data_IF_462512749776
#
_entry.id   IF_462512749776
#
_cell.length_a   1.000
_cell.length_b   1.000
_cell.length_c   1.000
_cell.angle_alpha   90.00
_cell.angle_beta   90.00
_cell.angle_gamma   90.00
#
_symmetry.space_group_name_H-M   'P 1'
#
loop_
_entity.id
_entity.type
_entity.pdbx_description
1 polymer ?
#
# COMPACT_ATOMS: atom_id res chain seq x y z
N UNK A 1 23.51 -11.91 -28.06
CA UNK A 1 22.21 -12.43 -28.31
C UNK A 1 21.88 -13.49 -27.15
N UNK A 2 21.32 -13.52 -25.90
CA UNK A 2 21.70 -14.54 -25.08
C UNK A 2 19.99 -14.33 -24.46
N UNK A 3 19.21 -15.46 -24.91
CA UNK A 3 17.89 -15.67 -24.31
C UNK A 3 18.23 -15.86 -22.85
N UNK A 4 17.54 -15.47 -21.89
CA UNK A 4 17.20 -15.67 -20.43
C UNK A 4 15.88 -16.18 -20.54
N UNK A 5 15.79 -17.62 -20.58
CA UNK A 5 14.22 -18.02 -20.34
C UNK A 5 13.98 -18.33 -18.82
N UNK A 6 13.58 -17.56 -17.93
CA UNK A 6 12.84 -17.59 -16.98
C UNK A 6 11.69 -18.76 -16.49
N UNK A 7 12.00 -20.12 -16.09
CA UNK A 7 10.71 -20.91 -16.09
C UNK A 7 9.97 -20.14 -14.48
N UNK A 8 9.18 -20.00 -14.85
CA UNK A 8 7.95 -19.65 -13.21
C UNK A 8 7.61 -20.99 -13.13
N UNK A 9 7.57 -21.88 -11.94
CA UNK A 9 7.68 -22.97 -11.24
C UNK A 9 6.17 -22.53 -10.57
N UNK A 10 4.87 -22.94 -10.64
CA UNK A 10 3.65 -22.93 -10.53
C UNK A 10 3.61 -24.37 -9.63
N UNK A 11 3.42 -23.67 -8.31
CA UNK A 11 3.40 -24.91 -7.36
C UNK A 11 1.81 -24.83 -6.35
N UNK A 12 1.12 -25.56 -7.49
CA UNK A 12 -0.12 -25.98 -6.84
C UNK A 12 -0.22 -26.94 -5.83
N UNK A 13 -0.58 -25.68 -4.45
CA UNK A 13 -0.75 -27.06 -3.31
C UNK A 13 -1.99 -27.58 -3.29
N UNK A 14 -2.68 -28.20 -3.71
CA UNK A 14 -4.14 -28.60 -3.28
C UNK A 14 -4.07 -29.34 -1.26
N UNK A 15 -5.26 -28.19 -1.22
CA UNK A 15 -5.66 -28.64 0.25
C UNK A 15 -7.05 -29.20 -0.31
N UNK A 16 -6.53 -30.91 0.64
CA UNK A 16 -7.58 -31.57 0.83
C UNK A 16 -8.78 -31.36 1.87
N UNK A 17 -10.27 -31.07 1.57
CA UNK A 17 -10.99 -30.47 2.19
C UNK A 17 -11.41 -32.32 2.94
N UNK A 18 -11.49 -32.56 4.50
CA UNK A 18 -12.05 -33.46 4.95
C UNK A 18 -13.47 -33.03 5.09
N UNK A 19 -14.54 -33.17 4.91
CA UNK A 19 -15.88 -33.38 5.44
C UNK A 19 -15.94 -35.09 6.44
N UNK A 20 -16.18 -34.74 7.38
CA UNK A 20 -16.95 -35.35 8.28
C UNK A 20 -18.13 -35.20 8.72
N UNK A 21 -19.25 -35.75 8.37
CA UNK A 21 -20.15 -35.69 8.81
C UNK A 21 -20.78 -36.60 9.54
N UNK A 22 -21.63 -36.23 10.84
CA UNK A 22 -22.20 -37.11 11.61
C UNK A 22 -23.36 -36.15 12.51
N UNK A 23 -24.59 -36.59 12.10
CA UNK A 23 -25.68 -36.43 12.88
C UNK A 23 -25.56 -36.55 14.38
N UNK A 24 -26.41 -36.09 15.64
CA UNK A 24 -26.80 -36.61 16.28
C UNK A 24 -27.27 -35.21 16.57
N UNK A 25 -28.92 -34.96 17.09
CA UNK A 25 -29.60 -34.77 17.97
C UNK A 25 -29.35 -34.68 19.26
N UNK A 26 -29.43 -33.26 20.13
CA UNK A 26 -30.15 -33.17 21.18
C UNK A 26 -30.63 -31.50 21.25
N UNK A 27 -31.82 -31.20 21.59
CA UNK A 27 -32.13 -30.41 22.34
C UNK A 27 -31.81 -29.89 23.57
N UNK A 28 -31.22 -28.38 23.85
CA UNK A 28 -31.06 -27.60 24.91
C UNK A 28 -31.26 -26.37 24.85
N UNK A 29 -32.14 -25.69 25.30
CA UNK A 29 -32.05 -24.01 25.85
C UNK A 29 -31.20 -23.84 26.67
N UNK A 30 -30.19 -23.11 26.58
CA UNK A 30 -29.13 -22.45 27.61
C UNK A 30 -28.87 -20.63 26.29
N UNK A 31 -29.57 -19.67 26.84
CA UNK A 31 -29.04 -18.48 27.35
C UNK A 31 -27.47 -18.46 28.24
N UNK A 32 -26.79 -17.81 26.79
CA UNK A 32 -25.14 -17.50 27.30
C UNK A 32 -24.99 -17.15 25.96
N UNK A 33 -24.03 -16.10 26.20
CA UNK A 33 -23.61 -15.37 25.57
C UNK A 33 -22.03 -15.44 25.53
N UNK A 34 -21.70 -17.13 25.01
CA UNK A 34 -19.84 -17.31 25.43
C UNK A 34 -19.70 -16.15 23.94
N UNK A 35 -19.02 -15.28 24.14
CA UNK A 35 -18.71 -14.29 23.31
C UNK A 35 -17.16 -14.82 23.71
N UNK A 36 -16.71 -16.25 23.28
CA UNK A 36 -15.63 -16.50 23.22
C UNK A 36 -14.37 -15.32 23.60
N UNK A 37 -13.88 -14.99 24.19
CA UNK A 37 -12.85 -14.14 23.73
C UNK A 37 -11.23 -14.47 23.17
N UNK A 38 -11.65 -14.26 21.69
CA UNK A 38 -10.63 -14.45 21.01
C UNK A 38 -8.86 -14.67 21.59
N UNK A 39 -8.36 -14.87 21.73
CA UNK A 39 -7.01 -15.11 22.24
C UNK A 39 -6.88 -13.69 21.56
N UNK A 40 -5.21 -12.63 22.17
CA UNK A 40 -4.44 -11.61 21.15
C UNK A 40 -4.07 -12.16 20.18
N UNK A 41 -3.36 -13.28 20.42
CA UNK A 41 -2.67 -13.31 19.11
C UNK A 41 -3.35 -14.06 17.59
N UNK A 42 -4.67 -14.45 17.96
CA UNK A 42 -5.34 -14.92 17.18
C UNK A 42 -5.92 -13.61 16.10
N UNK A 43 -5.78 -12.55 17.02
CA UNK A 43 -6.61 -11.65 15.60
C UNK A 43 -5.11 -10.73 15.36
N UNK A 44 -3.76 -10.96 15.71
CA UNK A 44 -2.61 -10.79 14.63
C UNK A 44 -2.93 -12.01 13.63
N UNK A 45 -3.21 -12.83 13.92
CA UNK A 45 -3.15 -14.13 12.54
C UNK A 45 -4.53 -13.39 12.01
N UNK A 46 -5.67 -12.73 12.39
CA UNK A 46 -6.18 -12.63 11.42
C UNK A 46 -6.60 -11.87 10.56
N UNK A 47 -5.93 -10.44 10.82
CA UNK A 47 -5.50 -9.22 10.39
C UNK A 47 -4.08 -9.11 9.60
N UNK A 48 -3.40 -10.41 10.22
CA UNK A 48 -2.09 -10.78 9.08
C UNK A 48 -1.24 -9.49 9.96
N UNK A 49 -0.97 -8.83 10.86
CA UNK A 49 -0.51 -7.64 11.30
C UNK A 49 1.43 -8.19 11.10
N UNK A 50 2.30 -7.69 10.45
CA UNK A 50 3.29 -7.52 10.96
C UNK A 50 3.85 -6.30 11.52
N UNK A 51 4.79 -6.72 12.95
CA UNK A 51 5.32 -5.53 13.42
C UNK A 51 6.66 -5.39 13.05
N UNK A 52 7.51 -4.28 13.64
CA UNK A 52 8.87 -3.93 12.71
C UNK A 52 9.45 -3.28 13.89
N UNK A 53 10.45 -3.53 14.22
CA UNK A 53 11.36 -2.86 15.21
C UNK A 53 12.06 -1.21 14.22
N UNK A 54 12.08 -1.82 12.95
CA UNK A 54 12.60 -0.20 11.96
C UNK A 54 11.78 -0.66 10.85
N UNK A 55 11.65 0.88 10.28
CA UNK A 55 11.01 0.86 9.12
C UNK A 55 11.64 -0.25 7.90
N UNK A 56 11.03 -1.34 7.53
CA UNK A 56 11.82 -2.29 6.51
C UNK A 56 12.52 -1.24 4.96
N UNK A 57 11.81 -0.47 4.78
CA UNK A 57 12.53 0.65 3.43
C UNK A 57 13.44 0.84 3.83
N UNK A 58 14.35 1.40 5.20
CA UNK A 58 15.33 1.68 5.19
C UNK A 58 16.98 1.46 4.56
N UNK A 59 16.78 0.78 4.13
CA UNK A 59 18.12 -0.31 3.54
C UNK A 59 18.07 -0.24 2.37
N UNK A 60 16.75 0.24 1.71
CA UNK A 60 16.38 0.13 0.53
C UNK A 60 16.25 1.88 -0.85
N UNK A 61 17.28 2.04 -1.14
CA UNK A 61 17.07 2.88 -2.42
C UNK A 61 15.91 3.37 -2.88
N UNK A 62 15.22 4.54 -2.12
CA UNK A 62 13.79 4.68 -2.81
C UNK A 62 14.13 6.09 -3.19
N UNK A 63 13.21 6.11 -4.58
CA UNK A 63 12.88 7.36 -5.11
C UNK A 63 11.69 7.74 -6.41
N UNK A 64 11.87 8.51 -7.03
CA UNK A 64 11.42 8.62 -8.32
C UNK A 64 12.00 9.33 -9.95
N UNK A 65 12.03 8.80 -10.65
CA UNK A 65 12.79 9.81 -11.96
C UNK A 65 11.70 10.58 -12.04
N UNK A 66 12.21 12.05 -12.42
CA UNK A 66 11.92 13.17 -13.29
C UNK A 66 12.81 13.20 -14.08
N UNK A 67 12.34 14.65 -14.99
CA UNK A 67 13.24 14.27 -16.20
C UNK A 67 14.41 15.49 -16.40
N UNK A 68 14.91 15.55 -14.67
CA UNK A 68 15.93 16.05 -14.24
C UNK A 68 16.78 15.42 -13.90
N UNK A 69 16.30 14.37 -13.52
CA UNK A 69 17.05 12.96 -12.84
C UNK A 69 16.16 12.40 -11.70
N UNK A 70 17.19 11.63 -10.77
CA UNK A 70 16.40 10.75 -10.02
C UNK A 70 16.45 11.56 -8.63
N UNK A 71 15.01 11.71 -8.07
CA UNK A 71 15.00 12.15 -6.86
C UNK A 71 14.69 11.23 -5.88
N UNK A 72 15.77 11.16 -4.56
CA UNK A 72 16.09 10.19 -3.64
C UNK A 72 14.98 10.39 -2.31
N UNK A 73 13.98 9.66 -1.97
CA UNK A 73 13.50 9.74 -0.88
C UNK A 73 14.19 8.77 0.28
N UNK A 74 13.94 9.81 1.23
CA UNK A 74 14.81 9.04 2.81
C UNK A 74 13.34 8.71 3.26
N UNK A 75 13.26 7.74 3.66
CA UNK A 75 11.99 7.57 4.72
C UNK A 75 12.60 7.81 6.39
N UNK A 76 11.46 7.85 6.98
CA UNK A 76 11.76 8.18 8.60
C UNK A 76 12.61 7.02 9.22
N UNK A 77 13.53 6.96 9.82
CA UNK A 77 14.61 6.11 9.75
C UNK A 77 14.60 5.65 11.46
N UNK A 78 14.06 6.38 12.34
CA UNK A 78 13.84 6.27 13.92
C UNK A 78 12.54 7.01 14.22
N UNK A 79 12.25 6.14 15.43
CA UNK A 79 10.98 6.38 15.77
C UNK A 79 10.95 7.67 16.66
N UNK A 80 9.74 8.51 16.91
CA UNK A 80 8.45 7.84 16.59
C UNK A 80 8.52 8.02 14.91
N UNK A 81 7.99 7.07 14.30
CA UNK A 81 7.26 7.53 13.10
C UNK A 81 6.49 8.18 12.56
N UNK A 82 6.30 8.95 11.64
CA UNK A 82 4.55 9.30 11.10
C UNK A 82 4.12 8.51 10.18
N UNK A 83 3.12 8.14 9.96
CA UNK A 83 2.59 6.71 8.93
C UNK A 83 1.19 7.36 8.77
N UNK A 84 0.62 7.66 7.52
CA UNK A 84 -0.19 7.45 6.80
C UNK A 84 -0.39 6.21 6.99
N UNK A 85 -1.63 6.29 7.52
CA UNK A 85 -3.14 4.51 6.91
C UNK A 85 -4.21 4.98 6.18
N UNK A 86 -4.34 4.12 5.01
CA UNK A 86 -5.58 4.08 4.35
C UNK A 86 -6.01 3.02 4.62
N UNK A 87 -7.36 2.91 3.76
CA UNK A 87 -8.36 1.67 4.22
C UNK A 87 -9.18 1.78 3.34
N UNK A 88 -9.94 1.00 2.33
CA UNK A 88 -10.80 0.76 1.57
C UNK A 88 -12.07 0.62 1.74
N UNK A 89 -12.32 -0.62 2.99
CA UNK A 89 -13.10 -1.30 3.70
C UNK A 89 -13.80 -0.99 4.72
N UNK A 90 -14.28 -2.22 5.49
CA UNK A 90 -14.89 -2.20 6.70
C UNK A 90 -13.83 -3.10 7.17
N UNK A 91 -13.02 -4.30 6.78
CA UNK A 91 -11.93 -4.88 7.70
C UNK A 91 -10.75 -4.19 7.45
N UNK A 92 -10.20 -3.53 6.61
CA UNK A 92 -9.14 -2.13 6.78
C UNK A 92 -9.34 -1.60 8.17
N UNK A 93 -10.41 -1.14 8.13
CA UNK A 93 -10.96 -0.37 9.24
C UNK A 93 -11.10 -0.98 11.03
N UNK A 94 -11.23 -2.28 10.63
CA UNK A 94 -11.02 -2.71 12.06
C UNK A 94 -9.80 -3.14 11.56
N UNK A 95 -9.10 -3.65 11.02
CA UNK A 95 -7.59 -3.50 11.27
C UNK A 95 -6.90 -2.71 11.65
N UNK A 96 -7.35 -1.79 11.49
CA UNK A 96 -6.51 -0.56 11.93
C UNK A 96 -6.80 -0.11 13.32
N UNK A 97 -8.32 -0.39 13.24
CA UNK A 97 -8.54 -0.05 15.01
C UNK A 97 -8.47 -1.18 15.91
N UNK A 98 -7.85 -2.30 15.60
CA UNK A 98 -7.51 -3.28 16.63
C UNK A 98 -5.84 -3.22 16.59
N UNK A 99 -5.22 -2.79 15.72
CA UNK A 99 -4.09 -2.39 15.93
C UNK A 99 -3.27 -0.82 16.68
N UNK A 100 -4.20 -0.06 16.78
CA UNK A 100 -4.50 0.93 17.47
C UNK A 100 -4.71 0.83 19.06
N UNK A 101 -5.63 -0.11 19.31
CA UNK A 101 -5.79 -0.48 20.69
C UNK A 101 -4.67 -1.02 21.19
N UNK A 102 -4.32 -2.24 20.26
CA UNK A 102 -3.19 -3.21 21.19
C UNK A 102 -2.05 -2.48 21.49
N UNK A 103 -1.84 -1.42 20.89
CA UNK A 103 -0.79 -0.75 20.69
C UNK A 103 -0.75 0.73 21.12
N UNK A 104 -1.54 0.88 22.04
CA UNK A 104 -2.09 2.41 22.53
C UNK A 104 -1.10 3.16 23.93
N UNK A 105 -0.13 2.30 23.98
CA UNK A 105 1.20 2.87 24.52
C UNK A 105 1.90 3.31 24.06
N UNK A 106 2.50 2.90 22.41
CA UNK A 106 3.14 3.25 21.89
C UNK A 106 3.12 4.09 20.11
N UNK A 107 1.55 3.64 19.96
CA UNK A 107 0.48 4.60 19.09
C UNK A 107 -0.59 5.90 19.65
N UNK A 108 -0.31 7.03 18.82
CA UNK A 108 -1.32 8.08 18.93
C UNK A 108 -1.99 8.13 17.70
N UNK A 109 -3.26 8.44 16.78
CA UNK A 109 -3.66 8.74 15.86
C UNK A 109 -4.35 10.08 15.78
N UNK A 110 -4.17 11.03 14.93
CA UNK A 110 -5.00 11.92 14.81
C UNK A 110 -5.91 11.54 13.73
N UNK A 111 -6.94 12.13 13.38
CA UNK A 111 -7.70 12.08 12.66
C UNK A 111 -7.29 13.02 11.30
N UNK A 112 -7.34 12.75 10.46
CA UNK A 112 -6.66 13.78 9.40
C UNK A 112 -8.13 13.97 8.95
N UNK A 113 -7.57 15.52 8.56
CA UNK A 113 -9.10 16.47 8.28
C UNK A 113 -9.50 16.12 6.97
N UNK A 114 -11.15 15.98 6.83
CA UNK A 114 -11.57 15.66 5.57
C UNK A 114 -12.04 14.21 5.15
N UNK A 115 -11.00 13.15 5.69
CA UNK A 115 -10.80 11.69 5.19
C UNK A 115 -11.79 10.47 6.07
N UNK A 116 -12.64 10.38 5.79
CA UNK A 116 -13.53 9.41 6.67
C UNK A 116 -12.76 8.13 6.85
N UNK A 117 -11.39 7.99 5.77
CA UNK A 117 -11.03 6.36 5.43
C UNK A 117 -9.29 6.70 5.51
N UNK A 118 -8.94 7.54 6.81
CA UNK A 118 -7.05 7.59 6.60
C UNK A 118 -7.09 8.33 7.99
N UNK A 119 -5.76 7.38 8.52
CA UNK A 119 -5.05 8.24 9.97
C UNK A 119 -3.93 8.80 9.50
N UNK A 120 -3.33 9.49 10.46
CA UNK A 120 -2.46 9.59 10.41
C UNK A 120 -1.83 9.02 12.31
N UNK A 121 -0.56 8.25 12.29
CA UNK A 121 -0.48 7.60 12.99
C UNK A 121 0.96 7.99 13.70
N UNK A 122 1.57 8.25 14.75
CA UNK A 122 2.84 8.57 15.09
C UNK A 122 2.68 6.88 16.12
N UNK A 123 3.94 6.44 15.72
CA UNK A 123 4.03 5.30 16.50
C UNK A 123 5.78 4.78 16.38
N UNK A 124 5.72 4.82 17.94
CA UNK A 124 7.23 3.86 18.20
C UNK A 124 8.12 2.62 17.22
N UNK A 125 6.82 2.24 16.79
CA UNK A 125 7.14 0.34 16.33
C UNK A 125 6.61 0.63 14.48
N UNK A 126 6.93 0.33 13.43
CA UNK A 126 6.34 0.33 12.31
C UNK A 126 5.72 -1.23 12.27
N UNK A 127 4.65 -1.40 11.26
CA UNK A 127 3.60 -2.20 11.08
C UNK A 127 3.23 -2.27 9.59
N UNK A 128 2.64 -3.28 8.96
CA UNK A 128 1.91 -3.37 7.58
C UNK A 128 1.31 -4.56 7.94
N UNK A 129 0.03 -4.64 7.30
CA UNK A 129 -1.20 -5.52 7.07
C UNK A 129 -1.90 -5.33 5.39
N UNK A 130 -2.33 -6.68 4.93
CA UNK A 130 -2.57 -6.66 3.84
C UNK A 130 -4.12 -5.87 3.38
N UNK A 131 -4.31 -5.66 4.44
CA UNK A 131 -6.06 -5.14 4.62
C UNK A 131 -6.36 -3.14 4.77
N UNK A 132 -4.50 -2.37 4.79
CA UNK A 132 -4.49 -1.46 5.04
C UNK A 132 -3.52 -0.86 3.94
N UNK A 133 -3.54 0.46 3.94
CA UNK A 133 -2.40 0.55 2.73
C UNK A 133 -1.57 1.52 4.15
N UNK A 134 -0.29 1.58 4.34
CA UNK A 134 0.81 2.20 4.99
C UNK A 134 2.30 2.99 4.14
N UNK A 135 2.08 4.29 4.45
CA UNK A 135 3.11 5.22 4.13
C UNK A 135 3.99 5.54 4.98
N UNK A 136 5.17 5.89 4.84
CA UNK A 136 6.01 6.38 5.61
C UNK A 136 5.73 7.80 5.34
N UNK A 137 6.43 8.88 5.99
CA UNK A 137 6.77 10.17 5.87
C UNK A 137 8.44 10.38 5.31
N UNK A 138 8.40 10.72 3.83
CA UNK A 138 9.47 10.65 3.56
C UNK A 138 10.16 12.23 3.21
N UNK A 139 11.67 12.21 3.25
CA UNK A 139 12.65 13.43 2.62
C UNK A 139 12.82 13.46 1.30
N UNK A 140 13.25 14.22 1.13
CA UNK A 140 13.66 14.61 -0.15
C UNK A 140 15.40 15.44 -0.21
N UNK A 141 16.21 14.87 -0.68
CA UNK A 141 17.17 15.46 -1.07
C UNK A 141 17.27 16.45 -1.38
N UNK A 142 16.37 17.70 -1.96
CA UNK A 142 16.08 19.18 -2.67
C UNK A 142 15.79 19.70 -1.37
N UNK A 143 14.60 19.51 -0.83
CA UNK A 143 13.86 20.06 0.19
C UNK A 143 14.15 19.24 1.63
N UNK A 144 15.23 19.52 2.65
CA UNK A 144 15.06 19.21 3.75
C UNK A 144 13.90 19.76 4.76
N UNK A 145 13.23 20.35 4.27
CA UNK A 145 12.09 20.96 5.28
C UNK A 145 10.65 20.48 5.23
N UNK A 146 10.96 19.85 4.12
CA UNK A 146 9.22 19.32 2.94
C UNK A 146 9.30 17.52 3.73
N UNK A 147 7.98 17.47 4.35
CA UNK A 147 7.97 16.01 4.19
C UNK A 147 6.75 15.49 3.10
N UNK A 148 6.99 14.75 2.20
CA UNK A 148 6.21 13.91 1.34
C UNK A 148 5.91 12.45 1.92
N UNK A 149 4.21 12.34 1.81
CA UNK A 149 3.53 11.24 2.10
C UNK A 149 3.04 10.76 0.52
N UNK A 150 3.54 9.17 0.53
CA UNK A 150 3.00 8.52 -1.50
C UNK A 150 1.23 7.82 -0.76
N UNK A 151 0.90 8.43 -1.86
CA UNK A 151 -0.50 7.89 -1.83
C UNK A 151 -0.51 6.61 -3.28
N UNK A 152 -1.31 5.87 -2.78
CA UNK A 152 -1.69 4.61 -3.55
C UNK A 152 -2.22 5.00 -4.77
N UNK A 153 -1.68 5.48 -5.86
CA UNK A 153 -1.62 5.98 -6.89
C UNK A 153 -0.89 6.35 -8.10
N UNK A 154 -0.62 6.50 -9.25
CA UNK A 154 0.32 6.39 -10.07
C UNK A 154 -0.03 7.25 -11.08
N UNK A 155 0.62 8.35 -11.58
CA UNK A 155 0.41 9.51 -12.71
C UNK A 155 1.29 9.11 -13.62
N UNK A 156 0.53 8.71 -14.72
CA UNK A 156 1.21 7.85 -15.79
C UNK A 156 0.82 9.13 -16.87
N UNK A 157 1.95 9.33 -17.81
CA UNK A 157 1.86 9.95 -19.37
C UNK A 157 2.48 8.92 -20.54
N UNK A 158 1.70 8.48 -21.30
CA UNK A 158 2.25 7.38 -22.45
C UNK A 158 3.02 8.25 -23.39
N UNK A 159 4.02 7.59 -24.17
CA UNK A 159 4.50 7.98 -25.62
C UNK A 159 3.64 8.31 -25.98
N UNK A 160 3.57 9.07 -27.50
CA UNK A 160 2.53 9.08 -28.50
C UNK A 160 2.43 7.91 -29.29
N UNK A 161 1.20 7.55 -29.46
CA UNK A 161 0.71 6.57 -29.99
C UNK A 161 0.42 5.20 -29.21
N UNK A 162 1.33 5.46 -28.07
CA UNK A 162 0.96 4.31 -27.27
C UNK A 162 -0.18 4.43 -26.20
N UNK A 163 -0.68 3.21 -25.53
CA UNK A 163 -2.24 3.25 -25.14
C UNK A 163 -2.05 2.69 -23.65
N UNK A 164 -2.66 3.41 -22.45
CA UNK A 164 -2.39 3.03 -21.40
C UNK A 164 -3.10 1.82 -21.03
N UNK A 165 -3.76 0.72 -21.21
CA UNK A 165 -4.83 0.03 -21.62
C UNK A 165 -3.39 -1.08 -21.39
N UNK A 166 -2.13 -0.94 -22.04
CA UNK A 166 -0.90 -2.38 -22.15
C UNK A 166 -0.64 -1.82 -20.87
N UNK A 167 -0.04 -0.75 -19.96
CA UNK A 167 0.12 -1.13 -18.66
C UNK A 167 -1.04 -1.71 -17.56
N UNK A 168 -2.09 -1.23 -17.87
CA UNK A 168 -3.17 -1.87 -16.77
C UNK A 168 -3.48 -2.94 -17.50
N UNK A 169 -3.27 -4.15 -18.54
CA UNK A 169 -2.96 -4.97 -18.68
C UNK A 169 -1.87 -6.02 -18.14
N UNK A 170 -0.56 -5.80 -18.03
CA UNK A 170 0.38 -5.83 -17.55
C UNK A 170 0.15 -6.12 -16.27
N UNK A 171 -0.33 -5.20 -15.69
CA UNK A 171 -0.63 -5.00 -14.10
C UNK A 171 -2.03 -5.32 -13.17
N UNK A 172 -2.36 -5.76 -14.13
CA UNK A 172 -3.92 -5.97 -13.88
C UNK A 172 -4.85 -5.91 -12.51
N UNK A 173 -3.67 -7.04 -11.75
CA UNK A 173 -4.59 -6.98 -10.47
C UNK A 173 -4.13 -5.92 -9.45
N UNK A 174 -2.87 -5.06 -9.76
CA UNK A 174 -3.08 -4.24 -9.09
C UNK A 174 -2.74 -2.68 -9.82
N UNK A 175 -3.62 -2.21 -10.81
CA UNK A 175 -4.03 -1.06 -11.20
C UNK A 175 -4.77 -1.23 -11.71
N UNK A 176 -5.51 0.19 -11.36
CA UNK A 176 -7.12 0.20 -12.18
C UNK A 176 -7.15 1.54 -12.88
N UNK A 177 -7.31 2.12 -13.69
CA UNK A 177 -7.81 3.60 -14.30
C UNK A 177 -8.77 4.09 -13.66
N UNK A 178 -8.31 5.36 -12.43
CA UNK A 178 -8.93 6.24 -11.94
C UNK A 178 -9.62 7.43 -12.91
N UNK A 179 -8.91 7.92 -13.84
CA UNK A 179 -9.08 9.13 -14.23
C UNK A 179 -8.19 9.36 -15.01
N UNK A 180 -8.78 9.51 -17.12
CA UNK A 180 -7.95 10.31 -17.52
C UNK A 180 -7.89 12.14 -17.32
N UNK A 181 -7.22 12.64 -17.64
CA UNK A 181 -6.92 14.41 -17.23
C UNK A 181 -6.25 14.54 -18.62
N UNK A 182 -7.30 15.47 -19.46
CA UNK A 182 -6.87 16.09 -20.33
C UNK A 182 -6.25 17.75 -20.10
N UNK A 183 -4.85 17.48 -20.74
CA UNK A 183 -3.67 18.76 -20.24
C UNK A 183 -3.67 19.69 -22.04
N UNK A 184 -4.39 20.48 -21.72
CA UNK A 184 -4.68 22.06 -22.99
C UNK A 184 -3.38 23.06 -22.85
N UNK A 185 -2.16 22.07 -23.30
CA UNK A 185 -1.06 22.73 -23.53
C UNK A 185 -0.51 23.27 -24.74
N UNK A 186 0.28 23.71 -25.72
CA UNK A 186 0.66 23.63 -26.93
C UNK A 186 0.74 22.93 -27.95
N UNK A 187 0.85 21.73 -27.09
CA UNK A 187 1.20 20.31 -27.81
C UNK A 187 -0.11 19.64 -26.63
N UNK A 188 -1.36 19.01 -26.66
CA UNK A 188 -2.47 18.43 -26.09
C UNK A 188 -2.04 17.08 -25.50
N UNK A 189 -2.15 16.62 -24.14
CA UNK A 189 -1.44 15.36 -24.00
C UNK A 189 -2.39 15.03 -22.89
N UNK A 190 -2.56 13.42 -22.79
CA UNK A 190 -3.23 13.21 -21.32
C UNK A 190 -2.47 12.63 -19.98
N UNK A 191 -2.74 12.77 -18.83
CA UNK A 191 -2.07 12.43 -17.86
C UNK A 191 -3.34 11.47 -17.33
N UNK A 192 -2.94 10.02 -16.98
CA UNK A 192 -3.71 8.85 -16.47
C UNK A 192 -3.22 8.79 -15.14
N UNK A 193 -4.52 8.92 -14.43
CA UNK A 193 -4.35 8.52 -12.64
C UNK A 193 -4.74 6.96 -12.63
N UNK A 194 -3.71 6.40 -12.35
CA UNK A 194 -3.65 4.71 -11.56
C UNK A 194 -4.50 4.82 -10.48
N UNK A 195 -4.95 3.84 -9.84
CA UNK A 195 -5.44 3.43 -8.14
C UNK A 195 -3.90 2.44 -8.49
N UNK A 196 -3.69 2.17 -7.11
CA UNK A 196 -2.99 1.12 -6.91
C UNK A 196 -3.07 0.18 -6.02
N UNK A 197 -3.08 -1.29 -6.04
CA UNK A 197 -3.82 -1.78 -4.86
C UNK A 197 -2.86 -2.89 -4.76
N UNK A 198 -1.98 -1.81 -4.27
CA UNK A 198 -0.61 -2.13 -2.63
C UNK A 198 -0.69 -1.56 -1.28
N UNK A 199 0.13 -2.31 -0.85
CA UNK A 199 0.19 -1.89 0.77
C UNK A 199 0.88 -1.28 1.31
N UNK A 200 2.07 -0.63 0.81
CA UNK A 200 3.31 -0.26 1.70
C UNK A 200 3.36 0.69 -0.07
N UNK A 201 3.58 1.87 0.64
CA UNK A 201 4.25 3.26 0.00
C UNK A 201 5.93 2.51 -0.67
N UNK A 202 6.58 1.57 -0.49
CA UNK A 202 7.93 1.02 -0.64
C UNK A 202 7.66 0.09 -2.15
N UNK A 203 6.44 -0.72 -1.85
CA UNK A 203 6.17 -1.32 -2.95
C UNK A 203 5.75 -0.81 -4.24
N UNK A 204 4.88 0.65 -3.90
CA UNK A 204 4.41 1.57 -5.28
C UNK A 204 5.70 2.07 -5.41
N UNK A 205 6.77 2.63 -5.11
CA UNK A 205 8.14 2.84 -5.29
C UNK A 205 8.51 2.17 -5.74
N UNK A 206 8.75 0.87 -5.41
CA UNK A 206 9.00 -0.02 -6.63
C UNK A 206 8.39 -0.45 -7.89
N UNK A 207 7.23 -0.22 -7.96
CA UNK A 207 6.25 -0.34 -9.10
C UNK A 207 6.36 0.57 -10.19
N UNK A 208 6.50 1.70 -9.47
CA UNK A 208 6.66 2.88 -10.49
C UNK A 208 8.31 3.47 -11.08
N UNK A 209 8.80 2.53 -10.49
CA UNK A 209 10.57 2.64 -10.74
C UNK A 209 10.45 1.38 -12.02
N UNK A 210 9.49 0.59 -11.89
CA UNK A 210 9.91 -0.74 -13.20
C UNK A 210 8.69 0.03 -14.09
N UNK A 211 8.04 0.89 -13.67
CA UNK A 211 6.68 1.37 -14.95
C UNK A 211 7.44 2.35 -16.02
N UNK A 212 8.29 3.58 -14.83
CA UNK A 212 8.77 4.37 -15.98
C UNK A 212 10.35 3.79 -16.57
N UNK A 213 11.07 2.72 -16.66
CA UNK A 213 11.89 2.38 -17.28
C UNK A 213 11.32 1.45 -18.84
N UNK A 214 9.94 1.51 -19.13
CA UNK A 214 9.01 1.00 -19.79
C UNK A 214 9.03 1.68 -21.03
N UNK A 215 9.80 1.03 -22.70
CA UNK A 215 9.45 2.12 -23.52
C UNK A 215 8.25 2.88 -24.33
N UNK A 216 7.24 2.10 -23.63
CA UNK A 216 5.71 2.81 -23.90
C UNK A 216 5.65 4.23 -22.91
N UNK A 217 6.38 4.41 -22.20
CA UNK A 217 5.89 5.31 -21.12
C UNK A 217 7.02 6.57 -20.93
N UNK A 218 6.44 7.42 -21.04
CA UNK A 218 6.85 8.41 -21.53
C UNK A 218 7.73 9.59 -19.80
N UNK A 219 6.46 9.51 -18.74
CA UNK A 219 6.62 9.92 -17.55
C UNK A 219 5.82 9.10 -16.73
N UNK A 220 6.50 8.74 -15.53
CA UNK A 220 5.81 7.87 -14.59
C UNK A 220 5.95 9.10 -13.10
N UNK A 221 5.13 8.93 -12.03
CA UNK A 221 5.27 9.49 -10.92
C UNK A 221 4.14 8.96 -9.87
N UNK A 222 4.11 9.15 -8.46
CA UNK A 222 3.67 8.62 -7.69
C UNK A 222 2.98 9.65 -7.13
N UNK A 223 1.69 9.87 -6.82
CA UNK A 223 0.58 11.13 -6.34
C UNK A 223 0.82 11.03 -5.33
N UNK A 224 1.03 12.39 -4.49
CA UNK A 224 1.77 13.09 -3.36
C UNK A 224 0.79 13.73 -2.74
N UNK A 225 1.10 13.88 -1.49
CA UNK A 225 0.71 15.49 -0.91
C UNK A 225 2.06 15.95 0.36
N UNK A 226 2.52 17.13 0.32
CA UNK A 226 3.65 17.69 1.18
C UNK A 226 2.96 18.39 2.69
N UNK A 227 3.96 17.78 3.37
CA UNK A 227 4.02 19.17 4.33
C UNK A 227 4.77 20.13 4.79
N UNK A 228 4.10 21.33 5.26
CA UNK A 228 5.26 22.13 5.74
C UNK A 228 5.53 22.28 7.56
N UNK A 229 6.18 21.87 8.15
CA UNK A 229 6.51 21.79 9.47
C UNK A 229 7.32 23.03 9.56
#
# INVERSE_FOLDING_TARGET
MRKLTITMSLLLSLGMFYACSSDDEVAGMGNGSDFEMMNEEDFDSVYQVKYYDQNPGLNMKQGYWTTDGFIELFPQNMPPYNLLVRWSDDQGKKAIDYILEKNSDVMTKEAYMDSENEYRITSDIYFESPYIYVSSYYKTSEWNSYNIVVLPQIMLKMKAGKSVETIITDYADILTLNKEIELKALVPYSLFLLDCNLKTSRALLELNADIFQRDDVEYSDFNTYGEYY
#
